data_IF_066063906578
#
_entry.id   IF_066063906578
#
_cell.length_a   1.000
_cell.length_b   1.000
_cell.length_c   1.000
_cell.angle_alpha   90.00
_cell.angle_beta   90.00
_cell.angle_gamma   90.00
#
_symmetry.space_group_name_H-M   'P 1'
#
loop_
_entity.id
_entity.type
_entity.pdbx_description
1 polymer ?
#
# COMPACT_ATOMS: atom_id res chain seq x y z
N UNK A 1 -21.09 -2.76 -9.31
CA UNK A 1 -20.44 -3.86 -8.91
C UNK A 1 -21.21 -4.03 -8.02
N UNK A 2 -21.98 -5.38 -8.06
CA UNK A 2 -23.10 -5.16 -6.89
C UNK A 2 -22.16 -6.45 -6.04
N UNK A 3 -21.74 -6.58 -4.73
CA UNK A 3 -21.31 -7.54 -3.85
C UNK A 3 -21.92 -8.71 -3.40
N UNK A 4 -21.59 -10.04 -3.20
CA UNK A 4 -22.29 -10.98 -2.70
C UNK A 4 -22.41 -11.39 -1.35
N UNK A 5 -24.08 -11.15 -0.81
CA UNK A 5 -24.58 -11.00 0.58
C UNK A 5 -25.36 -12.47 1.05
N UNK A 6 -24.18 -13.09 2.17
CA UNK A 6 -25.78 -14.02 2.87
C UNK A 6 -26.41 -14.08 3.94
N UNK A 7 -27.56 -13.88 3.79
CA UNK A 7 -28.38 -14.08 4.40
C UNK A 7 -28.37 -15.11 5.56
N UNK A 8 -28.87 -14.78 6.93
CA UNK A 8 -28.94 -15.87 7.66
C UNK A 8 -29.81 -15.55 8.95
N UNK A 9 -31.18 -16.51 9.09
CA UNK A 9 -32.49 -16.00 9.61
C UNK A 9 -33.05 -17.21 9.85
N UNK A 10 -33.51 -17.81 10.98
CA UNK A 10 -34.57 -18.82 10.76
C UNK A 10 -35.77 -18.80 10.47
N UNK A 11 -36.24 -17.60 10.79
CA UNK A 11 -37.47 -17.66 9.88
C UNK A 11 -37.67 -17.29 8.87
N UNK A 12 -38.29 -17.97 7.76
CA UNK A 12 -37.79 -17.85 6.32
C UNK A 12 -38.08 -16.65 5.54
N UNK A 13 -39.75 -16.09 6.45
CA UNK A 13 -40.08 -14.67 6.18
C UNK A 13 -39.07 -13.64 6.16
N UNK A 14 -37.91 -13.66 7.10
CA UNK A 14 -36.59 -12.55 7.35
C UNK A 14 -36.32 -12.70 6.16
N UNK A 15 -35.41 -13.90 6.25
CA UNK A 15 -34.70 -14.36 5.13
C UNK A 15 -35.39 -13.78 3.98
N UNK A 16 -36.47 -14.02 3.38
CA UNK A 16 -37.30 -14.15 1.63
C UNK A 16 -37.21 -12.28 1.83
N UNK A 17 -37.67 -11.63 2.95
CA UNK A 17 -37.67 -10.27 2.90
C UNK A 17 -36.64 -9.16 2.52
N UNK A 18 -35.05 -9.97 3.20
CA UNK A 18 -33.98 -9.32 3.14
C UNK A 18 -33.58 -9.63 1.41
N UNK A 19 -33.70 -10.83 1.07
CA UNK A 19 -33.45 -11.16 -0.07
C UNK A 19 -33.70 -10.48 -0.94
N UNK A 20 -35.27 -10.23 -0.92
CA UNK A 20 -35.87 -8.99 -1.65
C UNK A 20 -35.81 -7.86 -2.26
N UNK A 21 -35.58 -7.04 -0.88
CA UNK A 21 -34.84 -6.21 -0.69
C UNK A 21 -33.16 -6.04 -1.57
N UNK A 22 -32.61 -6.68 -0.88
CA UNK A 22 -31.15 -7.15 -1.26
C UNK A 22 -30.68 -6.87 -3.13
N UNK A 23 -31.53 -7.83 -3.22
CA UNK A 23 -31.79 -8.23 -4.49
C UNK A 23 -31.99 -7.11 -5.80
N UNK A 24 -33.19 -6.49 -5.07
CA UNK A 24 -33.45 -5.18 -5.63
C UNK A 24 -32.59 -3.78 -6.18
N UNK A 25 -31.41 -3.98 -5.32
CA UNK A 25 -30.35 -3.26 -5.00
C UNK A 25 -28.68 -3.78 -5.76
N UNK A 26 -29.44 -4.97 -6.73
CA UNK A 26 -28.68 -5.08 -7.46
C UNK A 26 -27.54 -6.29 -6.72
N UNK A 27 -27.72 -6.71 -5.39
CA UNK A 27 -26.60 -7.66 -4.54
C UNK A 27 -27.14 -8.91 -5.00
N UNK A 28 -25.92 -9.66 -4.91
CA UNK A 28 -26.04 -11.20 -5.30
C UNK A 28 -26.39 -12.34 -3.90
N UNK A 29 -27.41 -12.40 -3.92
CA UNK A 29 -28.01 -12.88 -2.44
C UNK A 29 -27.95 -14.80 -2.50
N UNK A 30 -27.60 -15.07 -0.94
CA UNK A 30 -27.36 -16.61 -0.76
C UNK A 30 -28.22 -16.28 0.75
N UNK A 31 -28.73 -17.55 0.98
CA UNK A 31 -29.73 -17.71 1.74
C UNK A 31 -29.36 -19.08 2.72
N UNK A 32 -29.40 -19.04 4.26
CA UNK A 32 -29.13 -19.70 5.19
C UNK A 32 -30.26 -20.15 6.08
N UNK A 33 -30.40 -20.78 6.63
CA UNK A 33 -32.20 -20.81 7.77
C UNK A 33 -31.61 -21.28 9.25
N UNK A 34 -30.18 -21.78 9.25
CA UNK A 34 -29.18 -22.28 9.76
C UNK A 34 -27.96 -21.95 10.74
N UNK A 35 -27.41 -22.08 11.37
CA UNK A 35 -25.85 -21.64 11.98
C UNK A 35 -24.84 -22.94 10.58
N UNK A 36 -25.31 -24.20 10.91
CA UNK A 36 -23.96 -24.78 9.95
C UNK A 36 -24.29 -24.40 8.82
N UNK A 37 -25.71 -24.47 8.11
CA UNK A 37 -25.40 -24.29 6.82
C UNK A 37 -25.45 -23.26 6.61
N UNK A 38 -25.36 -22.13 7.73
CA UNK A 38 -24.23 -20.94 7.12
C UNK A 38 -22.82 -20.81 6.93
N UNK A 39 -22.11 -21.90 8.02
CA UNK A 39 -20.61 -22.06 8.03
C UNK A 39 -20.74 -22.85 6.45
N UNK A 40 -21.25 -23.72 6.03
CA UNK A 40 -20.78 -24.53 5.07
C UNK A 40 -20.88 -23.49 3.62
N UNK A 41 -21.62 -22.76 3.62
CA UNK A 41 -22.03 -21.72 2.61
C UNK A 41 -21.03 -20.55 2.45
N UNK A 42 -20.66 -19.88 3.97
CA UNK A 42 -19.52 -18.91 3.86
C UNK A 42 -18.25 -20.04 3.41
N UNK A 43 -17.87 -20.97 3.62
CA UNK A 43 -16.47 -21.30 3.48
C UNK A 43 -16.42 -21.73 1.98
N UNK A 44 -17.87 -22.40 1.11
CA UNK A 44 -17.45 -22.42 0.08
C UNK A 44 -17.83 -21.40 -1.32
N UNK A 45 -18.82 -20.77 -0.72
CA UNK A 45 -19.22 -19.58 -2.01
C UNK A 45 -18.60 -17.97 -1.23
N UNK A 46 -17.87 -18.00 -0.77
CA UNK A 46 -17.00 -16.61 0.17
C UNK A 46 -17.35 -15.74 0.05
N UNK A 47 -18.95 -15.42 0.68
CA UNK A 47 -19.68 -14.22 0.67
C UNK A 47 -18.66 -12.65 0.33
N UNK A 48 -18.94 -11.63 0.42
CA UNK A 48 -18.83 -10.25 0.64
C UNK A 48 -19.16 -9.66 1.95
N UNK A 49 -19.97 -10.21 2.33
CA UNK A 49 -20.98 -9.63 3.23
C UNK A 49 -21.94 -10.83 4.43
N UNK A 50 -21.79 -11.18 5.70
CA UNK A 50 -22.84 -11.69 6.21
C UNK A 50 -24.02 -10.91 6.95
N UNK A 51 -24.73 -11.08 6.72
CA UNK A 51 -26.37 -10.60 7.54
C UNK A 51 -27.11 -11.58 8.68
N UNK A 52 -26.41 -11.44 9.87
CA UNK A 52 -26.55 -13.45 10.74
C UNK A 52 -27.60 -12.74 11.96
N UNK A 53 -28.57 -13.44 12.02
CA UNK A 53 -29.84 -13.44 12.94
C UNK A 53 -28.82 -14.10 14.09
N UNK A 54 -29.09 -13.04 15.14
CA UNK A 54 -28.48 -13.60 17.09
C UNK A 54 -29.46 -14.90 17.29
N UNK A 55 -30.63 -14.63 17.03
CA UNK A 55 -31.82 -15.58 17.76
C UNK A 55 -31.82 -16.91 17.18
N UNK A 56 -31.06 -17.79 16.68
CA UNK A 56 -31.50 -19.25 15.72
C UNK A 56 -31.25 -20.30 16.91
N UNK A 57 -31.98 -21.10 16.76
CA UNK A 57 -31.97 -22.32 17.29
C UNK A 57 -31.13 -23.08 16.94
N UNK A 58 -30.40 -24.29 18.38
CA UNK A 58 -29.14 -25.34 18.43
C UNK A 58 -28.24 -24.37 18.01
N UNK A 59 -27.58 -23.15 17.30
CA UNK A 59 -26.53 -22.49 17.53
C UNK A 59 -26.75 -21.06 16.78
N UNK A 60 -26.60 -20.68 17.88
CA UNK A 60 -26.62 -18.90 17.76
C UNK A 60 -25.79 -18.10 17.04
N UNK A 61 -26.42 -16.97 16.58
CA UNK A 61 -25.21 -16.40 15.77
C UNK A 61 -24.21 -15.61 15.90
N UNK A 62 -24.11 -15.68 17.70
CA UNK A 62 -22.70 -15.17 17.95
C UNK A 62 -21.83 -16.65 18.21
N UNK A 63 -22.24 -18.14 18.17
CA UNK A 63 -21.24 -18.94 17.78
C UNK A 63 -21.05 -18.74 16.45
N UNK A 64 -21.59 -18.87 15.40
CA UNK A 64 -22.03 -18.51 14.28
C UNK A 64 -20.65 -17.96 13.67
N UNK A 65 -20.46 -16.42 14.26
CA UNK A 65 -19.53 -15.20 14.31
C UNK A 65 -18.50 -15.89 14.82
N UNK A 66 -18.09 -16.58 16.12
CA UNK A 66 -17.01 -17.38 16.49
C UNK A 66 -16.24 -18.06 15.80
N UNK A 67 -16.63 -19.12 14.90
CA UNK A 67 -16.81 -20.06 13.89
C UNK A 67 -16.68 -19.60 12.68
N UNK A 68 -16.67 -18.40 12.00
CA UNK A 68 -16.38 -17.31 10.79
C UNK A 68 -15.56 -16.94 11.26
N UNK A 69 -15.10 -16.17 12.39
CA UNK A 69 -14.29 -15.56 12.72
C UNK A 69 -12.44 -16.28 13.49
N UNK A 70 -12.71 -17.71 13.55
CA UNK A 70 -11.85 -18.49 13.51
C UNK A 70 -10.95 -19.07 12.84
N UNK A 71 -12.07 -19.40 11.41
CA UNK A 71 -11.40 -20.04 10.35
C UNK A 71 -11.10 -19.27 9.04
N UNK A 72 -9.61 -19.54 8.92
CA UNK A 72 -8.76 -18.73 8.36
C UNK A 72 -9.29 -18.02 7.03
N UNK A 73 -10.13 -19.02 6.49
CA UNK A 73 -10.95 -18.89 5.06
C UNK A 73 -12.31 -17.78 5.13
N UNK A 74 -12.33 -17.51 6.20
CA UNK A 74 -14.08 -16.79 6.45
C UNK A 74 -13.53 -15.58 7.64
N UNK A 75 -12.26 -15.62 7.97
CA UNK A 75 -12.16 -14.42 9.02
C UNK A 75 -12.51 -13.06 8.65
N UNK A 76 -12.24 -12.68 7.20
CA UNK A 76 -11.76 -11.38 6.75
C UNK A 76 -13.74 -11.25 6.27
N UNK A 77 -14.48 -12.12 6.23
CA UNK A 77 -15.92 -11.91 5.98
C UNK A 77 -16.58 -10.84 6.63
N UNK A 78 -17.00 -10.02 6.10
CA UNK A 78 -17.40 -9.18 7.68
C UNK A 78 -18.74 -9.66 7.75
N UNK A 79 -19.42 -9.75 9.15
CA UNK A 79 -20.01 -10.28 9.75
C UNK A 79 -21.12 -9.13 10.41
N UNK A 80 -22.38 -8.57 9.62
CA UNK A 80 -23.11 -7.62 10.26
C UNK A 80 -24.44 -8.60 11.72
N UNK A 81 -24.27 -8.43 12.49
CA UNK A 81 -25.79 -8.77 13.39
C UNK A 81 -26.40 -8.43 13.53
N UNK A 82 -27.78 -8.69 13.31
CA UNK A 82 -29.08 -8.70 13.36
C UNK A 82 -29.91 -8.92 14.21
N UNK A 83 -30.55 -8.16 14.68
CA UNK A 83 -31.24 -8.33 16.73
C UNK A 83 -32.44 -7.79 16.65
N UNK A 84 -33.35 -8.52 17.48
CA UNK A 84 -34.56 -7.76 17.77
C UNK A 84 -34.40 -6.78 19.11
N UNK A 85 -34.89 -5.76 19.32
CA UNK A 85 -33.69 -4.79 19.97
C UNK A 85 -33.92 -5.32 21.73
N UNK A 86 -32.87 -4.21 22.44
CA UNK A 86 -33.20 -3.87 24.10
C UNK A 86 -31.36 -4.06 24.69
N UNK A 87 -31.16 -5.37 24.43
CA UNK A 87 -30.22 -5.79 25.18
C UNK A 87 -28.74 -5.73 25.16
N UNK A 88 -28.37 -4.09 25.69
CA UNK A 88 -27.20 -4.00 25.87
C UNK A 88 -26.13 -5.01 25.62
N UNK A 89 -26.54 -6.08 26.50
CA UNK A 89 -25.42 -6.96 26.63
C UNK A 89 -25.45 -8.23 25.20
N UNK A 90 -25.97 -7.75 24.25
CA UNK A 90 -26.08 -8.97 23.03
C UNK A 90 -24.75 -8.07 22.27
N UNK A 91 -24.76 -6.67 22.30
CA UNK A 91 -23.72 -6.03 21.39
C UNK A 91 -22.97 -6.23 21.76
N UNK A 92 -22.39 -5.91 22.80
CA UNK A 92 -21.19 -5.77 23.96
C UNK A 92 -20.63 -7.37 23.29
N UNK A 93 -21.38 -8.17 23.54
CA UNK A 93 -21.16 -10.14 23.40
C UNK A 93 -21.02 -9.99 21.49
N UNK A 94 -21.64 -9.65 21.19
CA UNK A 94 -21.14 -9.39 19.38
C UNK A 94 -19.89 -8.99 19.11
N UNK A 95 -19.76 -7.99 19.64
CA UNK A 95 -18.04 -6.77 19.61
C UNK A 95 -16.82 -8.19 19.86
N UNK A 96 -17.05 -9.33 21.43
CA UNK A 96 -16.55 -9.75 21.56
C UNK A 96 -16.32 -11.49 20.99
N UNK A 97 -17.56 -11.59 20.20
CA UNK A 97 -17.43 -12.58 19.38
C UNK A 97 -16.83 -12.49 17.53
N UNK A 98 -16.55 -11.14 17.75
CA UNK A 98 -16.08 -11.00 16.49
C UNK A 98 -16.61 -10.26 15.48
N UNK A 99 -17.91 -9.76 15.75
CA UNK A 99 -18.71 -9.50 14.32
C UNK A 99 -18.25 -7.46 14.36
N UNK A 100 -18.23 -7.76 12.56
CA UNK A 100 -17.86 -6.24 12.13
C UNK A 100 -19.14 -4.63 12.23
N UNK A 101 -20.12 -5.53 12.62
CA UNK A 101 -21.77 -3.86 13.08
C UNK A 101 -22.39 -5.18 13.47
N UNK A 102 -23.64 -4.03 13.44
CA UNK A 102 -24.99 -4.40 14.15
C UNK A 102 -25.99 -3.96 13.43
N UNK A 103 -27.22 -4.71 12.97
CA UNK A 103 -28.48 -3.96 12.16
C UNK A 103 -29.63 -4.08 13.41
N UNK A 104 -30.36 -3.27 13.92
CA UNK A 104 -31.44 -3.30 14.75
C UNK A 104 -32.94 -3.83 14.00
N UNK A 105 -33.48 -4.80 14.54
CA UNK A 105 -35.20 -5.29 13.62
C UNK A 105 -36.20 -4.13 14.18
N UNK A 106 -36.79 -3.44 13.65
CA UNK A 106 -37.14 -3.61 12.40
C UNK A 106 -36.17 -3.08 11.06
N UNK A 107 -35.48 -3.75 10.69
CA UNK A 107 -34.33 -3.06 9.69
C UNK A 107 -34.35 -1.89 8.82
N UNK A 108 -34.53 -0.84 8.90
CA UNK A 108 -34.17 0.34 8.24
C UNK A 108 -33.29 0.17 7.22
N UNK A 109 -34.18 0.31 5.77
CA UNK A 109 -33.60 -0.28 4.42
C UNK A 109 -32.22 0.96 4.44
N UNK A 110 -32.55 2.34 4.62
CA UNK A 110 -31.17 3.06 4.23
C UNK A 110 -29.89 2.72 5.40
N UNK A 111 -30.33 1.96 6.03
CA UNK A 111 -29.53 1.14 7.43
C UNK A 111 -28.76 0.38 6.50
N UNK A 112 -29.26 -0.53 5.95
CA UNK A 112 -29.58 -1.87 5.78
C UNK A 112 -28.24 -1.69 4.40
N UNK A 113 -28.57 -0.60 3.71
CA UNK A 113 -27.79 -0.76 1.83
C UNK A 113 -26.67 0.13 2.44
N UNK A 114 -26.45 1.09 3.23
CA UNK A 114 -25.31 1.82 3.76
C UNK A 114 -24.34 1.10 4.28
N UNK A 115 -24.59 0.18 5.18
CA UNK A 115 -24.08 -0.86 6.17
C UNK A 115 -23.41 -2.05 5.15
N UNK A 116 -24.55 -2.53 4.22
CA UNK A 116 -23.57 -3.35 3.27
C UNK A 116 -22.65 -2.80 2.26
N UNK A 117 -22.87 -1.73 1.67
CA UNK A 117 -22.20 -1.30 0.99
C UNK A 117 -20.69 -0.80 1.10
N UNK A 118 -20.77 -0.27 2.58
CA UNK A 118 -19.30 0.29 3.19
C UNK A 118 -18.76 -1.10 3.55
N UNK A 119 -19.15 -2.09 3.65
CA UNK A 119 -18.72 -3.75 4.36
C UNK A 119 -18.27 -3.98 2.80
N UNK A 120 -18.88 -4.22 2.22
CA UNK A 120 -18.61 -4.59 0.45
C UNK A 120 -17.35 -3.47 -0.23
N UNK A 121 -17.32 -2.58 0.02
CA UNK A 121 -16.06 -1.66 -0.20
C UNK A 121 -14.67 -2.14 0.25
N UNK A 122 -14.93 -2.14 1.86
CA UNK A 122 -14.02 -2.22 2.56
C UNK A 122 -13.09 -3.55 2.32
N UNK A 123 -14.08 -4.73 2.19
CA UNK A 123 -13.68 -5.99 1.97
C UNK A 123 -13.23 -6.39 0.82
N UNK A 124 -13.45 -5.46 -0.44
CA UNK A 124 -13.03 -5.26 -1.92
C UNK A 124 -11.18 -4.95 -1.55
N UNK A 125 -11.20 -3.81 -0.52
CA UNK A 125 -10.33 -2.58 -0.39
C UNK A 125 -9.06 -3.85 0.64
N UNK A 126 -9.50 -4.61 0.47
CA UNK A 126 -8.72 -5.78 1.80
C UNK A 126 -7.82 -6.58 1.04
N UNK A 127 -8.99 -7.02 0.40
CA UNK A 127 -8.47 -8.39 -0.99
C UNK A 127 -7.35 -7.69 -2.01
N UNK A 128 -7.57 -6.28 -1.87
CA UNK A 128 -6.90 -5.75 -3.05
C UNK A 128 -5.35 -5.54 -2.40
N UNK A 129 -5.36 -5.08 -0.99
CA UNK A 129 -4.18 -4.66 -0.01
C UNK A 129 -3.29 -6.32 0.03
N UNK A 130 -4.32 -7.70 0.43
CA UNK A 130 -4.30 -9.12 0.49
C UNK A 130 -3.42 -9.17 -1.09
N UNK A 131 -3.60 -9.18 -1.94
CA UNK A 131 -3.11 -9.84 -3.02
C UNK A 131 -1.98 -8.83 -3.63
N UNK A 132 -1.97 -7.70 -3.20
CA UNK A 132 -0.67 -7.03 -3.05
C UNK A 132 0.33 -7.23 -2.08
N UNK A 133 0.24 -7.88 -0.69
CA UNK A 133 1.01 -8.81 0.05
C UNK A 133 1.56 -9.96 -0.47
N UNK A 134 0.48 -11.17 -1.03
CA UNK A 134 0.83 -11.81 -1.51
C UNK A 134 1.73 -12.23 -2.37
N UNK A 135 1.75 -11.43 -3.30
CA UNK A 135 3.07 -10.89 -4.41
C UNK A 135 4.12 -10.60 -3.35
N UNK A 136 4.02 -9.33 -2.51
CA UNK A 136 5.44 -9.70 -1.96
C UNK A 136 5.67 -10.53 -0.90
N UNK A 137 4.99 -11.56 -0.57
CA UNK A 137 5.52 -12.44 0.34
C UNK A 137 5.87 -14.39 -0.58
N UNK A 138 6.03 -14.14 -1.74
CA UNK A 138 6.37 -14.93 -2.45
C UNK A 138 7.97 -14.63 -3.15
N UNK A 139 8.03 -12.87 -2.74
CA UNK A 139 9.30 -12.61 -2.74
C UNK A 139 10.25 -12.54 -1.14
N UNK A 140 9.86 -13.37 -0.40
CA UNK A 140 10.50 -13.71 0.57
C UNK A 140 10.57 -12.82 2.25
N UNK A 141 9.32 -12.15 2.32
CA UNK A 141 9.13 -11.38 3.10
C UNK A 141 8.66 -12.87 4.00
N UNK A 142 9.31 -12.14 5.50
CA UNK A 142 8.41 -13.05 6.28
C UNK A 142 7.60 -12.71 7.30
N UNK A 143 6.80 -13.55 7.53
CA UNK A 143 4.99 -13.17 8.60
C UNK A 143 6.49 -12.56 9.97
N UNK A 144 5.82 -10.79 9.79
CA UNK A 144 6.31 -10.06 11.03
C UNK A 144 5.12 -9.97 11.98
N UNK A 145 5.70 -10.69 13.30
CA UNK A 145 4.98 -10.51 14.07
C UNK A 145 3.74 -9.33 14.77
N UNK A 146 2.07 -9.91 14.27
CA UNK A 146 1.31 -9.22 14.36
C UNK A 146 1.43 -8.38 15.51
N UNK A 147 1.59 -6.98 16.56
CA UNK A 147 1.11 -6.84 17.54
C UNK A 147 -0.07 -6.17 17.38
N UNK A 148 -1.31 -6.57 18.28
CA UNK A 148 -2.35 -6.16 18.35
C UNK A 148 -2.12 -4.58 18.67
N UNK A 149 -2.27 -3.48 18.62
CA UNK A 149 -2.61 -2.28 19.20
C UNK A 149 -3.71 -2.19 19.37
N UNK A 150 -3.90 -2.25 20.35
CA UNK A 150 -5.28 -2.33 21.50
C UNK A 150 -5.18 -0.79 21.98
N UNK A 151 -3.89 -0.28 22.37
CA UNK A 151 -3.81 0.92 22.82
C UNK A 151 -5.36 1.76 22.32
N UNK A 152 -5.50 3.15 23.62
CA UNK A 152 -6.63 3.84 23.47
C UNK A 152 -6.37 4.79 22.40
N UNK A 153 -7.90 5.61 21.58
CA UNK A 153 -7.55 5.89 20.34
C UNK A 153 -7.90 7.45 20.13
N UNK A 154 -7.58 8.16 19.36
CA UNK A 154 -7.95 9.37 19.64
C UNK A 154 -9.00 9.99 18.63
N UNK A 155 -10.04 10.38 19.33
CA UNK A 155 -11.23 10.83 18.71
C UNK A 155 -11.61 12.20 18.70
N UNK A 156 -12.76 12.70 17.55
CA UNK A 156 -13.04 13.69 17.58
C UNK A 156 -14.42 13.98 17.37
N UNK A 157 -15.09 14.83 18.26
CA UNK A 157 -16.63 15.12 18.07
C UNK A 157 -16.81 16.40 17.85
N UNK A 158 -17.87 16.18 16.91
CA UNK A 158 -18.52 17.91 15.90
C UNK A 158 -19.83 17.91 15.94
N UNK A 159 -20.42 18.52 17.35
CA UNK A 159 -21.61 19.00 17.67
C UNK A 159 -21.65 20.36 18.45
N UNK A 160 -22.72 20.67 18.07
CA UNK A 160 -22.90 22.35 18.99
C UNK A 160 -24.01 22.30 20.00
N UNK A 161 -24.18 21.15 20.32
CA UNK A 161 -24.80 20.65 21.85
C UNK A 161 -23.31 20.47 22.79
N UNK A 162 -23.11 21.61 23.61
CA UNK A 162 -21.58 21.22 24.45
C UNK A 162 -22.29 20.00 25.64
N UNK A 163 -23.11 20.21 25.75
CA UNK A 163 -23.77 18.95 26.90
C UNK A 163 -23.94 17.57 26.11
N UNK A 164 -24.65 17.43 24.89
CA UNK A 164 -24.44 15.82 24.19
C UNK A 164 -22.63 15.48 24.00
N UNK A 165 -21.84 16.57 23.55
CA UNK A 165 -20.29 16.09 23.10
C UNK A 165 -19.70 16.27 24.49
N UNK A 166 -20.23 16.46 25.93
CA UNK A 166 -19.54 16.26 26.77
C UNK A 166 -20.49 14.32 27.29
N UNK A 167 -21.35 14.51 26.89
CA UNK A 167 -22.03 12.96 27.42
C UNK A 167 -21.40 12.11 26.80
N UNK A 168 -20.96 12.47 25.50
CA UNK A 168 -20.50 11.63 24.22
C UNK A 168 -18.95 11.05 24.50
N UNK A 169 -18.28 12.45 24.88
CA UNK A 169 -16.70 12.45 25.63
C UNK A 169 -16.94 11.20 26.81
N UNK A 170 -17.62 11.05 27.97
CA UNK A 170 -17.89 10.45 29.22
C UNK A 170 -17.84 9.12 28.47
N UNK A 171 -19.10 9.10 27.47
CA UNK A 171 -19.15 7.49 27.43
C UNK A 171 -18.04 7.21 26.79
N UNK A 172 -16.97 7.48 26.12
CA UNK A 172 -16.14 7.11 24.96
C UNK A 172 -14.60 7.11 25.60
N UNK A 173 -14.56 7.73 26.74
CA UNK A 173 -13.47 7.34 27.85
C UNK A 173 -12.95 6.43 28.11
N UNK A 174 -13.57 5.07 27.86
CA UNK A 174 -12.69 3.53 27.91
C UNK A 174 -12.03 2.99 26.89
N UNK A 175 -12.64 3.35 25.62
CA UNK A 175 -12.11 3.40 24.32
C UNK A 175 -11.52 4.66 23.89
N UNK A 176 -10.59 5.64 24.37
CA UNK A 176 -10.32 6.62 23.64
C UNK A 176 -9.14 7.21 24.80
N UNK A 177 -8.37 8.04 24.30
CA UNK A 177 -6.74 8.12 24.79
C UNK A 177 -7.65 9.96 25.28
N UNK A 178 -8.14 10.30 23.70
CA UNK A 178 -8.44 11.74 24.12
C UNK A 178 -9.57 12.03 23.61
N UNK A 179 -10.51 12.73 23.72
CA UNK A 179 -11.67 12.95 22.78
C UNK A 179 -11.27 15.12 22.81
N UNK A 180 -10.78 15.25 21.12
CA UNK A 180 -11.32 16.54 20.73
C UNK A 180 -12.53 16.94 20.58
N UNK A 181 -12.67 17.99 20.74
CA UNK A 181 -14.37 18.52 20.23
C UNK A 181 -14.31 19.83 20.06
N UNK A 182 -15.04 20.02 18.72
CA UNK A 182 -15.04 21.22 18.18
C UNK A 182 -16.93 21.39 17.93
N UNK A 183 -17.35 23.10 18.08
CA UNK A 183 -18.46 23.18 18.06
C UNK A 183 -18.89 23.49 16.70
N UNK A 184 -17.93 23.19 15.10
CA UNK A 184 -18.22 23.51 14.06
C UNK A 184 -17.43 22.66 13.28
N UNK A 185 -18.01 22.50 12.57
CA UNK A 185 -17.25 21.85 11.01
C UNK A 185 -15.56 22.46 11.17
N UNK A 186 -15.69 23.94 10.65
CA UNK A 186 -14.59 24.66 10.58
C UNK A 186 -13.64 24.60 11.35
N UNK A 187 -13.93 24.61 12.60
CA UNK A 187 -13.19 24.62 13.83
C UNK A 187 -12.70 23.44 13.80
N UNK A 188 -13.34 22.06 13.72
CA UNK A 188 -13.07 20.79 13.34
C UNK A 188 -11.80 20.82 12.27
N UNK A 189 -11.97 21.23 11.56
CA UNK A 189 -10.87 21.02 10.56
C UNK A 189 -9.44 21.41 10.72
N UNK A 190 -9.34 22.74 11.49
CA UNK A 190 -8.19 23.02 11.70
C UNK A 190 -7.61 22.63 12.99
N UNK A 191 -8.85 21.86 13.61
CA UNK A 191 -8.48 20.84 14.93
C UNK A 191 -7.58 19.69 14.36
N UNK A 192 -8.00 19.40 13.12
CA UNK A 192 -7.50 17.87 12.65
C UNK A 192 -6.31 17.49 12.22
N UNK A 193 -5.73 16.47 13.24
CA UNK A 193 -4.05 16.15 13.01
C UNK A 193 -4.43 14.60 12.92
N UNK A 194 -3.48 14.19 11.99
CA UNK A 194 -3.09 12.54 11.52
C UNK A 194 -3.27 11.59 12.33
N UNK A 195 -3.04 12.13 13.80
CA UNK A 195 -3.27 11.26 14.45
C UNK A 195 -4.48 10.53 15.13
N UNK A 196 -5.72 11.25 14.68
CA UNK A 196 -7.11 11.35 14.91
C UNK A 196 -7.46 10.28 14.32
N UNK A 197 -8.27 9.32 15.04
CA UNK A 197 -8.65 7.89 14.10
C UNK A 197 -10.14 7.92 13.91
N UNK A 198 -11.28 8.68 14.77
CA UNK A 198 -12.81 8.65 14.11
C UNK A 198 -12.76 10.16 14.39
N UNK A 199 -13.58 10.50 13.48
CA UNK A 199 -14.97 11.92 13.43
C UNK A 199 -15.73 10.96 14.07
N UNK A 200 -16.81 11.81 14.94
CA UNK A 200 -17.99 11.88 14.86
C UNK A 200 -18.56 13.22 14.60
N UNK A 201 -19.46 13.66 14.23
CA UNK A 201 -20.12 14.58 13.17
C UNK A 201 -21.73 14.71 13.33
N UNK A 202 -22.19 15.80 14.17
CA UNK A 202 -23.65 15.77 13.93
C UNK A 202 -24.39 16.62 12.65
N UNK A 203 -25.13 16.43 12.15
CA UNK A 203 -25.97 16.69 10.69
C UNK A 203 -26.72 18.17 11.19
N UNK A 204 -27.18 18.06 12.51
CA UNK A 204 -27.79 19.10 13.43
C UNK A 204 -27.58 20.12 13.54
N UNK A 205 -26.12 20.55 12.95
CA UNK A 205 -25.07 21.96 13.78
C UNK A 205 -25.76 22.83 12.67
N UNK A 206 -26.15 24.06 13.66
CA UNK A 206 -26.18 25.55 12.75
C UNK A 206 -25.21 26.53 12.33
N UNK A 207 -24.59 25.87 11.51
CA UNK A 207 -23.49 26.35 10.33
C UNK A 207 -22.49 25.84 10.08
N UNK A 208 -22.24 24.36 10.15
CA UNK A 208 -21.57 23.48 9.36
C UNK A 208 -21.82 22.56 8.74
N UNK A 209 -21.94 22.43 7.96
CA UNK A 209 -22.51 21.20 6.62
C UNK A 209 -21.72 20.36 7.44
N UNK A 210 -21.63 19.27 7.86
CA UNK A 210 -21.13 17.78 8.12
C UNK A 210 -20.93 17.18 7.08
N UNK A 211 -22.26 16.99 6.05
CA UNK A 211 -21.21 16.77 4.77
C UNK A 211 -20.62 16.92 3.90
N UNK A 212 -20.44 18.38 3.97
CA UNK A 212 -19.17 19.41 3.81
C UNK A 212 -17.76 18.79 3.97
N UNK A 213 -17.97 18.33 5.72
CA UNK A 213 -16.82 18.08 6.00
C UNK A 213 -16.46 16.45 5.77
N UNK A 214 -17.06 15.39 5.22
CA UNK A 214 -17.23 14.49 4.46
C UNK A 214 -16.28 14.69 3.44
N UNK A 215 -16.76 15.16 2.14
CA UNK A 215 -16.41 15.59 1.53
C UNK A 215 -14.80 16.27 1.20
N UNK A 216 -14.71 17.00 2.09
CA UNK A 216 -13.26 18.00 2.74
C UNK A 216 -12.25 16.94 3.07
N UNK A 217 -12.93 15.79 4.06
CA UNK A 217 -11.43 14.52 4.21
C UNK A 217 -11.42 13.44 2.99
N UNK A 218 -12.74 13.60 2.51
CA UNK A 218 -12.23 12.42 0.93
C UNK A 218 -11.61 12.98 -0.06
N UNK A 219 -11.80 14.01 -0.09
CA UNK A 219 -10.70 14.92 -1.20
C UNK A 219 -9.05 15.07 -0.43
N UNK A 220 -8.62 15.32 0.92
CA UNK A 220 -7.23 15.51 1.57
C UNK A 220 -6.90 14.13 1.58
N UNK A 221 -5.50 13.78 1.13
CA UNK A 221 -4.89 12.48 0.57
C UNK A 221 -4.55 12.30 2.02
N UNK A 222 -4.10 13.29 3.24
CA UNK A 222 -3.92 12.79 4.73
C UNK A 222 -5.27 12.15 5.10
N UNK A 223 -6.46 12.67 4.95
CA UNK A 223 -7.73 12.29 5.64
C UNK A 223 -8.94 11.53 4.73
N UNK A 224 -8.38 10.63 3.41
CA UNK A 224 -9.34 10.48 3.07
C UNK A 224 -9.93 9.01 3.56
N UNK A 225 -9.11 8.23 4.21
CA UNK A 225 -9.54 7.10 4.74
C UNK A 225 -9.94 7.28 6.25
N UNK A 226 -10.14 8.97 6.45
CA UNK A 226 -10.22 8.88 7.84
C UNK A 226 -12.07 8.47 8.18
N UNK A 227 -12.18 7.69 9.33
CA UNK A 227 -13.36 7.03 9.53
C UNK A 227 -14.59 8.46 10.09
N UNK A 228 -16.07 8.25 9.23
CA UNK A 228 -16.65 9.76 10.12
C UNK A 228 -18.10 9.00 10.22
N UNK A 229 -18.20 9.01 11.37
CA UNK A 229 -19.63 8.59 12.47
C UNK A 229 -20.55 9.90 12.47
N UNK A 230 -21.89 9.55 11.45
CA UNK A 230 -22.73 10.89 11.43
C UNK A 230 -23.86 10.42 12.40
N UNK A 231 -23.91 11.64 13.13
CA UNK A 231 -25.39 11.50 14.05
C UNK A 231 -26.01 12.46 13.52
N UNK A 232 -28.11 11.78 13.72
CA UNK A 232 -28.41 12.71 12.76
C UNK A 232 -30.05 12.65 13.83
N UNK A 233 -31.26 12.91 13.34
CA UNK A 233 -32.10 13.25 14.22
C UNK A 233 -33.33 12.31 12.62
N UNK A 234 -34.31 11.80 13.69
CA UNK A 234 -35.53 10.92 12.46
C UNK A 234 -35.36 11.64 10.85
N UNK A 235 -35.96 13.05 11.63
CA UNK A 235 -36.02 14.21 9.90
C UNK A 235 -35.08 14.35 9.13
N UNK A 236 -33.58 13.57 9.66
CA UNK A 236 -32.46 13.87 9.09
C UNK A 236 -31.88 12.14 7.83
N UNK A 237 -32.80 11.76 7.89
CA UNK A 237 -32.96 10.30 7.43
C UNK A 237 -32.25 10.64 5.58
N UNK A 238 -32.63 11.36 4.96
CA UNK A 238 -32.06 11.42 3.58
C UNK A 238 -31.15 12.67 3.29
N UNK A 239 -30.26 12.96 4.38
CA UNK A 239 -29.26 13.83 4.44
C UNK A 239 -27.99 13.01 5.33
N UNK A 240 -28.55 12.22 5.55
CA UNK A 240 -27.32 10.97 6.39
C UNK A 240 -27.30 10.00 4.97
N UNK A 241 -28.57 9.71 4.19
CA UNK A 241 -28.43 8.83 3.03
C UNK A 241 -27.21 9.51 2.18
N UNK A 242 -27.00 10.82 1.85
CA UNK A 242 -26.50 11.18 0.88
C UNK A 242 -25.02 11.14 1.42
N UNK A 243 -24.65 11.85 3.08
CA UNK A 243 -23.76 11.70 4.28
C UNK A 243 -22.86 10.46 3.38
N UNK A 244 -23.79 8.96 3.80
CA UNK A 244 -22.91 7.73 3.38
C UNK A 244 -22.51 7.77 1.68
N UNK A 245 -23.48 8.13 0.71
CA UNK A 245 -22.59 8.40 -0.73
C UNK A 245 -21.46 8.96 -0.70
N UNK A 246 -21.53 10.41 -0.30
CA UNK A 246 -20.48 11.18 -0.19
C UNK A 246 -18.80 10.45 0.80
N UNK A 247 -19.46 9.69 1.49
CA UNK A 247 -18.24 8.34 1.87
C UNK A 247 -17.60 8.03 3.28
N UNK A 248 -19.09 8.95 4.42
CA UNK A 248 -19.10 8.59 5.56
C UNK A 248 -18.96 7.12 5.62
N UNK A 249 -18.64 6.56 6.86
CA UNK A 249 -18.26 5.29 7.38
C UNK A 249 -20.05 4.21 7.67
N UNK A 250 -20.35 5.38 8.62
CA UNK A 250 -21.05 5.07 9.22
C UNK A 250 -22.30 5.94 10.14
N UNK A 251 -23.39 6.01 10.75
CA UNK A 251 -24.11 7.18 11.42
C UNK A 251 -24.74 6.60 12.51
N UNK A 252 -25.20 7.16 13.43
CA UNK A 252 -25.91 7.30 14.82
C UNK A 252 -27.27 7.97 14.67
N UNK A 253 -28.61 7.58 15.23
CA UNK A 253 -29.73 8.62 15.71
C UNK A 253 -30.21 8.64 17.08
N UNK A 254 -30.55 9.86 16.43
CA UNK A 254 -30.43 10.93 18.36
C UNK A 254 -32.38 10.11 18.87
N UNK A 255 -32.17 9.53 20.00
CA UNK A 255 -31.18 10.10 21.27
C UNK A 255 -30.07 9.13 20.68
N UNK A 256 -29.28 9.33 21.21
CA UNK A 256 -27.73 8.23 21.17
C UNK A 256 -27.74 7.58 22.16
N UNK A 257 -27.71 6.19 22.05
CA UNK A 257 -27.48 5.14 23.08
C UNK A 257 -25.63 5.09 22.98
N UNK A 258 -25.63 5.06 24.27
CA UNK A 258 -24.33 5.09 25.24
C UNK A 258 -23.65 3.43 24.60
N UNK A 259 -23.88 2.66 24.42
CA UNK A 259 -23.39 0.82 24.15
C UNK A 259 -23.54 0.98 22.47
N UNK A 260 -24.47 1.67 21.93
CA UNK A 260 -24.56 1.64 19.91
C UNK A 260 -23.09 2.63 19.95
N UNK A 261 -22.97 3.69 20.68
CA UNK A 261 -22.29 4.87 20.28
C UNK A 261 -20.31 3.91 20.47
N UNK A 262 -20.38 3.46 21.64
CA UNK A 262 -19.23 2.90 22.12
C UNK A 262 -19.11 1.40 21.01
N UNK A 263 -19.77 0.93 20.70
CA UNK A 263 -19.68 -0.30 19.70
C UNK A 263 -19.43 0.21 18.13
N UNK A 264 -20.02 1.15 17.62
CA UNK A 264 -19.82 1.90 16.45
C UNK A 264 -18.28 2.28 16.66
N UNK A 265 -17.57 3.10 17.38
CA UNK A 265 -16.87 3.76 17.89
C UNK A 265 -15.92 2.75 17.61
N UNK A 266 -15.79 1.57 18.24
CA UNK A 266 -14.58 0.72 18.63
C UNK A 266 -14.54 -0.21 17.28
N UNK A 267 -15.70 -0.29 16.43
CA UNK A 267 -16.26 -0.92 15.25
C UNK A 267 -15.14 -0.34 14.20
N UNK A 268 -14.81 1.62 14.20
CA UNK A 268 -14.23 2.19 12.90
C UNK A 268 -13.28 2.06 13.76
N UNK A 269 -12.31 2.46 14.55
CA UNK A 269 -11.27 2.25 15.25
C UNK A 269 -10.94 0.57 14.80
N UNK A 270 -11.04 -0.13 15.08
CA UNK A 270 -10.84 -1.28 14.26
C UNK A 270 -10.43 -1.43 13.23
N UNK A 271 -11.25 -0.99 12.23
CA UNK A 271 -11.22 -1.19 10.62
C UNK A 271 -10.19 -0.09 10.46
N UNK A 272 -10.15 1.40 10.95
CA UNK A 272 -9.08 2.08 10.78
C UNK A 272 -7.61 1.58 11.06
N UNK A 273 -7.47 0.81 12.20
CA UNK A 273 -6.06 0.04 12.30
C UNK A 273 -5.39 -0.95 11.62
N UNK A 274 -6.60 -1.96 11.26
CA UNK A 274 -6.54 -2.67 10.28
C UNK A 274 -6.06 -2.47 9.07
N UNK A 275 -6.62 -1.18 8.69
CA UNK A 275 -6.06 -0.59 7.21
C UNK A 275 -5.25 0.15 7.10
N UNK A 276 -4.49 0.47 7.69
CA UNK A 276 -3.47 1.31 8.27
C UNK A 276 -2.40 0.49 8.29
N UNK A 277 -2.42 -1.08 9.44
CA UNK A 277 -1.77 -1.91 9.16
C UNK A 277 -1.38 -2.92 7.96
N UNK A 278 -2.75 -2.79 7.41
CA UNK A 278 -2.25 -3.37 5.94
C UNK A 278 -0.97 -2.58 4.73
N UNK A 279 -1.64 -1.48 5.08
CA UNK A 279 -1.18 -0.25 4.37
C UNK A 279 0.84 -0.23 4.49
N UNK A 280 0.88 -0.23 5.60
CA UNK A 280 2.21 -0.75 6.22
C UNK A 280 2.72 -1.55 6.10
N UNK A 281 2.30 -2.96 6.24
CA UNK A 281 2.96 -3.66 6.02
C UNK A 281 3.40 -4.32 4.63
N UNK A 282 2.14 -4.02 3.57
CA UNK A 282 2.73 -3.54 1.98
C UNK A 282 3.86 -2.34 1.84
N UNK A 283 3.80 -1.48 2.21
CA UNK A 283 4.96 -0.53 2.46
C UNK A 283 6.31 -1.04 2.74
N UNK A 284 5.89 -1.42 4.08
CA UNK A 284 7.20 -2.19 4.68
C UNK A 284 7.74 -3.61 3.64
N UNK A 285 7.05 -4.56 3.48
CA UNK A 285 7.21 -5.26 2.40
C UNK A 285 7.81 -5.16 0.72
N UNK A 286 7.55 -3.68 0.73
CA UNK A 286 7.90 -2.99 -1.19
C UNK A 286 9.68 -2.37 -0.76
N UNK A 287 9.55 -2.24 0.66
CA UNK A 287 10.84 -1.18 1.18
C UNK A 287 11.89 -2.39 1.70
N UNK A 288 11.45 -3.62 1.84
CA UNK A 288 12.67 -4.45 2.20
C UNK A 288 12.72 -5.81 0.72
N UNK A 289 11.93 -5.65 -0.43
CA UNK A 289 12.30 -6.21 -1.57
C UNK A 289 12.81 -5.34 -2.57
N UNK A 290 13.01 -4.04 -2.20
CA UNK A 290 13.18 -3.18 -3.66
C UNK A 290 14.84 -2.53 -3.02
N UNK A 291 15.32 -2.53 -1.93
CA UNK A 291 16.15 -1.45 -0.88
C UNK A 291 16.93 -1.90 -0.34
N UNK A 292 18.62 -1.99 -0.38
CA UNK A 292 19.45 -3.08 0.40
C UNK A 292 19.61 -2.16 1.86
N UNK A 293 19.42 -2.59 2.72
CA UNK A 293 19.79 -2.25 3.84
C UNK A 293 20.75 -1.35 4.37
N UNK A 294 21.88 -1.89 3.79
CA UNK A 294 23.59 -1.38 3.78
C UNK A 294 23.44 0.00 3.50
N UNK A 295 23.05 0.19 2.05
CA UNK A 295 23.74 1.38 0.98
C UNK A 295 22.08 2.27 0.68
N UNK A 296 20.91 2.02 0.85
CA UNK A 296 19.96 2.40 0.57
C UNK A 296 19.42 2.28 -0.63
N UNK A 297 20.54 1.82 -1.27
CA UNK A 297 20.53 1.54 -3.25
C UNK A 297 19.22 0.41 -3.25
N UNK A 298 18.77 0.21 -4.76
CA UNK A 298 17.84 -0.81 -5.22
C UNK A 298 18.78 -2.13 -5.26
N UNK A 299 18.10 -2.85 -4.75
CA UNK A 299 18.50 -4.56 -4.48
C UNK A 299 18.55 -5.02 -5.90
N UNK A 300 19.45 -6.21 -6.54
CA UNK A 300 19.55 -6.54 -7.76
C UNK A 300 18.07 -6.94 -8.27
N UNK A 301 17.20 -7.40 -7.48
CA UNK A 301 15.62 -7.73 -8.18
C UNK A 301 14.62 -6.40 -8.63
N UNK A 302 15.21 -5.51 -8.01
CA UNK A 302 14.00 -4.44 -8.28
C UNK A 302 15.04 -3.68 -9.86
N UNK A 303 16.37 -4.23 -9.87
CA UNK A 303 17.26 -3.59 -11.31
C UNK A 303 16.71 -5.10 -12.19
N UNK A 304 16.45 -5.71 -12.04
CA UNK A 304 16.41 -6.64 -13.15
C UNK A 304 14.99 -6.64 -13.88
N UNK A 305 13.80 -6.57 -13.19
CA UNK A 305 12.46 -5.73 -13.63
C UNK A 305 12.55 -4.44 -14.38
N UNK A 306 13.12 -3.29 -13.91
CA UNK A 306 12.92 -2.33 -14.26
C UNK A 306 14.08 -2.23 -15.91
N UNK A 307 14.82 -3.13 -15.35
CA UNK A 307 15.88 -3.13 -17.12
C UNK A 307 15.01 -4.39 -18.13
N UNK A 308 14.31 -5.18 -17.89
CA UNK A 308 13.48 -5.67 -18.61
C UNK A 308 12.20 -4.83 -19.39
N UNK A 309 11.73 -4.14 -18.82
CA UNK A 309 10.88 -2.62 -18.78
C UNK A 309 11.45 -1.99 -19.69
N UNK A 310 13.01 -1.47 -19.77
CA UNK A 310 13.34 -0.34 -20.31
C UNK A 310 14.22 -0.67 -21.74
N UNK A 311 14.38 -2.16 -21.63
CA UNK A 311 14.64 -3.12 -23.02
C UNK A 311 13.64 -3.22 -24.00
N UNK A 312 12.49 -3.62 -23.64
CA UNK A 312 11.21 -3.35 -24.30
C UNK A 312 11.22 -1.97 -24.90
N UNK A 313 10.94 -1.05 -24.08
CA UNK A 313 11.25 0.63 -24.88
C UNK A 313 12.21 0.73 -25.92
N UNK A 314 13.71 0.22 -25.67
CA UNK A 314 14.07 0.26 -26.65
C UNK A 314 13.94 -0.30 -27.45
N UNK A 315 13.63 -1.61 -27.55
CA UNK A 315 12.71 -2.56 -29.05
C UNK A 315 11.95 -1.74 -29.72
N UNK A 316 11.12 -0.61 -28.77
CA UNK A 316 9.46 -0.44 -29.53
C UNK A 316 10.16 0.72 -29.44
N UNK A 317 10.34 1.97 -29.08
CA UNK A 317 10.35 3.43 -29.06
C UNK A 317 11.52 3.54 -29.59
N UNK A 318 12.47 2.78 -29.90
CA UNK A 318 14.23 2.85 -30.63
C UNK A 318 14.92 4.17 -29.76
N UNK A 319 14.32 4.01 -27.97
CA UNK A 319 15.22 4.78 -26.76
C UNK A 319 16.60 4.21 -27.03
N UNK A 320 17.58 5.19 -26.74
CA UNK A 320 19.25 5.02 -26.46
C UNK A 320 19.17 4.22 -24.79
N UNK A 321 19.56 3.26 -24.25
CA UNK A 321 19.68 2.93 -23.45
C UNK A 321 21.73 2.83 -22.67
N UNK A 322 21.55 2.94 -21.50
CA UNK A 322 23.19 2.21 -21.12
C UNK A 322 23.44 1.84 -19.53
N UNK A 323 24.08 1.10 -19.78
CA UNK A 323 24.29 0.41 -18.42
C UNK A 323 25.68 1.13 -17.84
N UNK A 324 26.11 1.02 -16.72
CA UNK A 324 27.34 1.11 -15.65
C UNK A 324 27.56 -0.20 -15.16
N UNK A 325 28.28 -0.78 -14.44
CA UNK A 325 28.49 -1.79 -14.25
C UNK A 325 29.94 -1.91 -13.39
N UNK A 326 30.06 -1.63 -12.41
CA UNK A 326 31.39 -1.26 -11.40
C UNK A 326 31.55 -1.91 -9.60
N UNK A 327 33.13 -2.00 -9.69
CA UNK A 327 33.06 -2.59 -8.99
C UNK A 327 34.56 -1.90 -8.01
N UNK A 328 34.78 -2.37 -6.46
CA UNK A 328 35.74 -1.27 -6.10
C UNK A 328 37.04 -2.61 -5.74
N UNK A 329 38.04 -1.82 -6.19
CA UNK A 329 39.23 -2.30 -6.64
C UNK A 329 39.77 -2.92 -5.21
N UNK A 330 40.02 -3.84 -4.90
CA UNK A 330 41.15 -4.83 -3.30
C UNK A 330 39.81 -4.46 -2.77
N UNK A 331 38.33 -4.43 -2.83
CA UNK A 331 37.58 -4.60 -1.72
C UNK A 331 37.51 -5.84 -0.38
N UNK A 332 38.49 -7.31 -0.90
CA UNK A 332 38.46 -7.62 -0.16
C UNK A 332 39.89 -7.31 1.11
N UNK A 333 40.77 -6.73 0.34
CA UNK A 333 41.82 -6.69 1.37
C UNK A 333 41.56 -5.44 1.94
N UNK A 334 40.68 -4.11 1.66
CA UNK A 334 39.77 -3.29 3.26
C UNK A 334 39.35 -4.14 4.19
N UNK A 335 38.26 -5.44 3.32
CA UNK A 335 37.43 -5.90 4.61
C UNK A 335 38.86 -6.96 5.58
N UNK A 336 39.62 -7.04 4.67
CA UNK A 336 40.55 -8.14 5.19
C UNK A 336 41.55 -7.47 6.57
N UNK A 337 42.11 -6.28 6.06
CA UNK A 337 43.24 -5.28 6.57
C UNK A 337 41.99 -4.31 8.18
N UNK A 338 40.99 -3.91 7.52
CA UNK A 338 40.10 -3.07 8.42
C UNK A 338 38.40 -3.69 9.38
N UNK A 339 38.87 -4.79 9.16
CA UNK A 339 37.21 -5.39 9.29
C UNK A 339 36.07 -5.22 8.21
N UNK A 340 34.49 -5.78 8.28
CA UNK A 340 33.59 -5.69 7.74
C UNK A 340 33.11 -4.40 7.87
N UNK A 341 33.10 -3.84 9.84
CA UNK A 341 32.35 -2.47 9.43
C UNK A 341 33.08 -1.41 8.79
N UNK A 342 34.11 -1.49 8.58
CA UNK A 342 35.03 -0.60 7.15
C UNK A 342 34.80 -1.04 6.42
N UNK A 343 34.56 -1.82 5.57
CA UNK A 343 33.81 -2.26 4.48
C UNK A 343 32.42 -1.58 4.63
N UNK A 344 31.33 -1.57 5.58
CA UNK A 344 30.55 -0.86 5.40
C UNK A 344 29.98 0.23 4.61
N UNK A 345 30.98 1.09 5.72
CA UNK A 345 31.07 2.47 5.77
C UNK A 345 31.49 2.67 4.39
N UNK A 346 32.86 2.19 3.54
CA UNK A 346 33.09 2.20 2.52
C UNK A 346 31.89 2.29 1.41
N UNK A 347 31.15 1.13 1.73
CA UNK A 347 29.87 0.92 0.40
C UNK A 347 28.86 1.80 0.44
N UNK A 348 28.70 1.77 1.93
CA UNK A 348 27.24 3.43 2.26
C UNK A 348 27.97 5.14 1.52
N UNK A 349 29.28 5.41 1.71
CA UNK A 349 29.75 6.56 1.48
C UNK A 349 29.67 6.23 -0.46
N UNK A 350 30.64 5.32 -0.77
CA UNK A 350 30.18 5.18 -2.41
C UNK A 350 28.83 5.16 -2.62
N UNK A 351 27.72 4.35 -2.42
CA UNK A 351 26.34 4.61 -2.78
C UNK A 351 25.82 6.18 -2.85
N UNK A 352 26.70 6.98 -1.53
CA UNK A 352 26.60 7.75 -1.73
C UNK A 352 26.39 9.19 -2.90
N UNK A 353 27.93 8.63 -3.13
CA UNK A 353 28.85 9.77 -4.28
C UNK A 353 27.83 9.19 -5.61
N UNK A 354 27.79 7.85 -6.20
CA UNK A 354 27.20 7.20 -6.92
C UNK A 354 25.61 7.74 -7.33
N UNK A 355 24.69 8.11 -6.39
CA UNK A 355 23.67 8.89 -5.98
C UNK A 355 23.79 10.15 -6.73
N UNK A 356 24.83 10.60 -6.07
CA UNK A 356 24.94 11.69 -6.43
C UNK A 356 25.79 12.41 -7.87
N UNK A 357 26.36 11.58 -8.69
CA UNK A 357 26.80 11.86 -9.50
C UNK A 357 26.27 11.50 -11.13
N UNK A 358 24.83 10.58 -10.36
CA UNK A 358 23.50 10.68 -11.63
C UNK A 358 22.40 11.01 -11.67
N UNK A 359 21.42 10.74 -12.56
CA UNK A 359 20.60 12.03 -12.47
C UNK A 359 19.17 11.45 -11.75
N UNK A 360 18.18 11.86 -11.34
CA UNK A 360 17.45 11.65 -10.60
C UNK A 360 16.57 10.68 -11.34
N UNK A 361 16.80 10.32 -12.66
CA UNK A 361 15.66 9.78 -13.70
C UNK A 361 17.03 7.99 -13.91
N UNK A 362 18.03 8.58 -13.36
CA UNK A 362 19.05 7.59 -13.66
C UNK A 362 18.67 5.93 -12.38
N UNK A 363 18.97 5.06 -12.73
CA UNK A 363 18.25 3.70 -11.48
C UNK A 363 19.94 2.92 -11.01
N UNK A 364 20.01 3.63 -9.61
CA UNK A 364 21.04 3.16 -8.95
C UNK A 364 20.70 1.59 -8.32
N UNK A 365 22.02 0.70 -8.29
CA UNK A 365 21.43 -0.60 -7.51
C UNK A 365 22.77 -1.43 -7.17
N UNK A 366 22.42 -1.97 -6.20
CA UNK A 366 23.70 -2.71 -5.75
C UNK A 366 23.42 -4.39 -6.24
N UNK A 367 24.25 -4.78 -6.80
CA UNK A 367 23.60 -6.27 -7.64
C UNK A 367 24.08 -7.40 -6.74
N UNK A 368 25.25 -7.12 -5.97
CA UNK A 368 25.86 -8.21 -5.14
C UNK A 368 25.18 -8.31 -4.21
N UNK A 369 24.98 -10.64 -4.08
CA UNK A 369 23.95 -11.02 -2.68
C UNK A 369 25.14 -10.65 -1.76
N UNK A 370 24.64 -10.21 -0.69
CA UNK A 370 25.14 -9.70 0.63
C UNK A 370 25.94 -8.73 0.63
N UNK A 371 27.66 -9.29 0.60
CA UNK A 371 28.51 -8.88 1.13
C UNK A 371 29.51 -8.32 0.15
N UNK A 372 28.57 -8.40 -1.57
CA UNK A 372 28.94 -8.08 -2.87
C UNK A 372 29.40 -6.33 -2.53
N UNK A 373 30.40 -6.35 -3.44
CA UNK A 373 31.16 -4.89 -4.10
C UNK A 373 30.58 -4.62 -4.95
N UNK A 374 29.73 -5.44 -6.17
CA UNK A 374 29.39 -4.62 -7.35
C UNK A 374 28.15 -3.79 -7.34
N UNK A 375 28.07 -2.72 -8.09
CA UNK A 375 26.82 -1.51 -8.03
C UNK A 375 26.45 -1.76 -9.91
N UNK A 376 25.20 -1.18 -10.14
CA UNK A 376 24.74 -0.84 -11.37
C UNK A 376 24.06 0.33 -11.12
N UNK A 377 24.62 0.83 -12.11
CA UNK A 377 23.47 2.49 -12.66
C UNK A 377 23.15 1.85 -14.03
N UNK A 378 21.89 2.29 -14.37
CA UNK A 378 21.12 2.14 -15.14
C UNK A 378 20.66 3.90 -15.54
N UNK A 379 20.76 3.98 -17.15
CA UNK A 379 20.58 5.11 -17.62
C UNK A 379 19.91 5.39 -19.04
N UNK A 380 18.27 5.34 -18.73
CA UNK A 380 17.30 5.93 -19.84
C UNK A 380 17.78 6.95 -20.51
N UNK A 381 17.77 6.36 -21.86
CA UNK A 381 17.71 7.72 -22.84
C UNK A 381 19.12 8.27 -22.78
N UNK A 382 19.91 7.64 -22.74
CA UNK A 382 21.53 7.60 -23.17
C UNK A 382 22.71 6.77 -23.84
N UNK A 383 23.01 7.62 -24.89
CA UNK A 383 23.83 6.91 -25.67
C UNK A 383 25.45 6.78 -24.92
N UNK A 384 26.02 5.80 -25.36
CA UNK A 384 27.22 5.15 -25.35
C UNK A 384 28.28 6.47 -24.52
N UNK A 385 28.09 7.69 -25.72
CA UNK A 385 29.16 8.25 -25.33
C UNK A 385 29.18 9.15 -23.99
N UNK A 386 27.95 9.37 -23.72
CA UNK A 386 27.29 10.41 -22.53
C UNK A 386 27.83 9.41 -21.56
N UNK A 387 27.19 8.22 -21.38
CA UNK A 387 27.93 7.43 -20.74
C UNK A 387 28.77 6.70 -20.41
N UNK A 388 29.91 6.61 -20.89
CA UNK A 388 31.48 6.77 -20.90
C UNK A 388 31.83 7.77 -19.76
N UNK A 389 31.37 9.44 -20.28
CA UNK A 389 31.49 10.79 -19.94
C UNK A 389 31.02 10.80 -18.49
N UNK A 390 29.84 10.16 -18.11
CA UNK A 390 29.29 9.79 -16.37
C UNK A 390 30.07 8.63 -15.54
N UNK A 391 30.57 7.58 -16.55
CA UNK A 391 31.32 6.50 -15.89
C UNK A 391 32.91 6.97 -15.75
N UNK A 392 33.27 8.55 -16.46
CA UNK A 392 34.83 8.78 -16.05
C UNK A 392 34.64 9.69 -14.94
N UNK A 393 33.47 10.31 -15.28
CA UNK A 393 33.14 11.12 -13.92
C UNK A 393 33.19 10.55 -12.48
N UNK A 394 32.16 9.61 -12.39
CA UNK A 394 31.88 8.74 -11.22
C UNK A 394 33.40 8.08 -10.63
N UNK A 395 34.64 7.52 -11.60
CA UNK A 395 35.71 7.15 -11.24
C UNK A 395 36.75 8.23 -10.41
N UNK A 396 36.72 9.14 -11.30
CA UNK A 396 37.41 10.79 -10.86
C UNK A 396 37.43 11.05 -10.18
N UNK A 397 35.85 11.02 -9.61
CA UNK A 397 35.40 11.86 -7.85
C UNK A 397 35.79 10.52 -7.02
N UNK A 398 35.62 9.34 -7.45
CA UNK A 398 35.78 8.16 -6.47
C UNK A 398 37.40 8.08 -6.01
N UNK A 399 38.47 7.89 -7.03
CA UNK A 399 39.84 8.14 -6.73
C UNK A 399 40.38 9.58 -5.77
N UNK A 400 39.35 10.53 -6.50
CA UNK A 400 40.44 12.23 -5.53
C UNK A 400 39.64 12.01 -4.28
N UNK A 401 38.74 11.31 -4.00
CA UNK A 401 38.23 12.01 -2.99
C UNK A 401 38.22 10.53 -1.50
N UNK A 402 39.49 10.60 -0.60
CA UNK A 402 39.06 9.75 0.27
C UNK A 402 37.95 9.11 1.13
N UNK A 403 37.93 8.12 1.47
CA UNK A 403 36.81 7.74 2.11
C UNK A 403 37.22 7.60 3.91
N UNK A 404 36.08 7.91 4.61
CA UNK A 404 36.21 8.78 5.84
C UNK A 404 35.77 6.70 6.54
N UNK A 405 36.28 6.33 7.49
CA UNK A 405 35.88 5.32 8.14
C UNK A 405 35.20 5.88 9.36
N UNK A 406 34.41 5.11 9.69
CA UNK A 406 33.47 6.22 11.04
C UNK A 406 33.99 5.79 12.07
N UNK A 407 34.64 3.73 12.70
CA UNK A 407 35.26 3.55 13.60
C UNK A 407 36.56 4.34 14.17
N UNK A 408 37.34 4.96 13.03
CA UNK A 408 38.41 5.62 13.97
C UNK A 408 39.25 6.82 13.25
N UNK A 409 38.09 7.55 11.96
CA UNK A 409 38.34 8.66 11.57
C UNK A 409 39.23 8.79 10.24
N UNK A 410 39.76 7.46 10.40
CA UNK A 410 41.07 7.30 9.32
C UNK A 410 40.38 7.89 7.51
N UNK A 411 41.40 7.66 7.07
CA UNK A 411 40.84 8.02 5.16
C UNK A 411 41.57 7.28 4.41
N UNK A 412 40.94 6.51 4.03
CA UNK A 412 41.28 5.96 2.63
C UNK A 412 41.10 5.85 0.98
N UNK A 413 42.07 5.81 0.49
CA UNK A 413 42.00 6.30 -1.03
C UNK A 413 41.82 4.80 -2.03
N UNK A 414 40.80 4.55 -2.00
CA UNK A 414 40.11 3.69 -3.36
C UNK A 414 40.00 3.96 -4.69
N UNK A 415 39.73 2.85 -5.29
CA UNK A 415 39.36 3.16 -6.94
C UNK A 415 38.41 2.11 -7.05
N UNK A 416 37.36 2.26 -8.35
CA UNK A 416 36.98 1.50 -8.77
C UNK A 416 36.85 1.36 -10.47
N UNK A 417 36.74 0.18 -10.55
CA UNK A 417 36.81 -0.22 -12.43
C UNK A 417 35.00 -0.08 -12.82
N UNK A 418 35.22 0.11 -13.95
CA UNK A 418 34.10 0.35 -14.31
C UNK A 418 33.53 -0.14 -15.87
N UNK A 419 32.21 -0.89 -16.29
CA UNK A 419 32.42 -1.38 -17.44
C UNK A 419 30.74 -0.53 -18.08
N UNK A 420 30.98 -0.41 -19.20
CA UNK A 420 30.06 0.37 -19.61
C UNK A 420 29.68 -0.14 -21.30
N UNK A 421 28.24 -0.72 -20.75
CA UNK A 421 27.34 -1.57 -22.13
C UNK A 421 26.60 -0.42 -22.17
N UNK A 422 26.08 -0.57 -23.71
CA UNK A 422 24.87 0.46 -24.51
C UNK A 422 24.39 -1.06 -25.06
N UNK A 423 22.76 -0.74 -24.78
CA UNK A 423 21.67 -1.24 -25.47
C UNK A 423 21.31 -0.72 -26.84
N UNK A 424 21.16 -2.16 -27.69
CA UNK A 424 20.88 -2.32 -29.21
C UNK A 424 19.74 -2.80 -28.84
N UNK A 425 18.78 -2.55 -30.59
CA UNK A 425 17.42 -3.04 -30.78
C UNK A 425 17.47 -4.46 -31.00
N UNK A 426 16.98 -5.50 -30.19
CA UNK A 426 16.98 -6.67 -30.51
C UNK A 426 17.70 -7.55 -29.44
N UNK A 427 18.53 -6.49 -28.48
CA UNK A 427 19.06 -7.03 -27.02
C UNK A 427 18.02 -7.83 -26.14
N UNK A 428 18.27 -8.30 -25.38
CA UNK A 428 18.01 -8.53 -23.98
C UNK A 428 18.66 -8.52 -22.99
N UNK A 429 18.26 -8.22 -21.72
CA UNK A 429 18.60 -8.20 -20.23
C UNK A 429 19.95 -8.97 -20.05
N UNK A 430 19.89 -9.97 -20.16
CA UNK A 430 21.11 -10.55 -20.15
C UNK A 430 22.57 -10.11 -20.85
N UNK A 431 21.84 -10.06 -21.85
CA UNK A 431 23.45 -9.81 -23.63
C UNK A 431 23.67 -8.04 -23.16
N UNK A 432 22.85 -6.99 -22.45
CA UNK A 432 23.70 -5.87 -22.12
C UNK A 432 24.41 -6.37 -20.81
N UNK A 433 23.23 -6.90 -19.83
CA UNK A 433 24.45 -7.33 -18.32
C UNK A 433 25.61 -7.61 -19.04
N UNK A 434 25.83 -8.93 -19.63
CA UNK A 434 27.36 -9.70 -20.30
C UNK A 434 27.81 -8.29 -20.88
N UNK A 435 27.27 -7.51 -21.61
CA UNK A 435 28.47 -6.63 -22.41
C UNK A 435 28.86 -5.95 -21.61
N UNK A 436 28.25 -5.25 -20.48
CA UNK A 436 28.81 -4.47 -19.35
C UNK A 436 29.58 -5.80 -18.34
N UNK A 437 29.45 -6.42 -18.26
CA UNK A 437 30.40 -7.31 -17.32
C UNK A 437 31.55 -7.63 -18.37
N UNK A 438 31.66 -7.70 -19.43
CA UNK A 438 32.68 -8.31 -19.85
C UNK A 438 33.56 -7.29 -20.10
N UNK A 439 33.09 -5.84 -20.01
CA UNK A 439 33.68 -4.48 -19.92
C UNK A 439 33.99 -3.97 -18.51
N UNK A 440 33.95 -4.99 -17.25
CA UNK A 440 34.25 -4.50 -16.32
C UNK A 440 35.73 -5.63 -16.30
N UNK A 441 35.25 -6.82 -16.32
CA UNK A 441 36.37 -7.87 -16.32
C UNK A 441 37.56 -7.14 -17.16
N UNK A 442 37.50 -6.71 -18.68
CA UNK A 442 38.55 -6.12 -19.18
C UNK A 442 39.05 -5.05 -18.32
N UNK A 443 37.92 -3.93 -17.50
CA UNK A 443 38.92 -2.54 -16.96
C UNK A 443 39.86 -3.42 -15.49
N UNK A 444 39.22 -4.85 -14.78
CA UNK A 444 40.13 -5.52 -14.10
C UNK A 444 41.07 -5.73 -14.39
N UNK A 445 41.31 -6.20 -15.87
CA UNK A 445 42.72 -6.68 -16.25
C UNK A 445 43.58 -5.51 -16.66
N UNK A 446 43.11 -4.72 -17.01
CA UNK A 446 44.00 -3.42 -17.86
C UNK A 446 44.75 -2.57 -16.93
N UNK A 447 44.64 -3.07 -15.22
CA UNK A 447 45.36 -2.64 -14.09
C UNK A 447 44.31 -2.16 -13.13
N UNK A 448 42.93 -1.79 -13.47
CA UNK A 448 41.86 -1.62 -12.69
C UNK A 448 42.35 0.66 -12.63
N UNK A 449 41.07 0.69 -12.01
CA UNK A 449 40.98 2.22 -11.76
C UNK A 449 41.23 3.00 -13.17
N UNK A 450 39.98 2.29 -14.34
CA UNK A 450 39.73 2.71 -15.46
C UNK A 450 38.35 2.25 -15.74
N UNK A 451 38.03 3.13 -16.74
CA UNK A 451 36.52 2.34 -17.69
C UNK A 451 36.84 2.19 -19.20
N UNK A 452 36.19 1.01 -19.05
CA UNK A 452 36.17 -0.08 -20.09
C UNK A 452 34.33 0.07 -21.07
N UNK A 453 34.57 0.50 -22.10
CA UNK A 453 32.90 0.89 -22.99
C UNK A 453 33.31 0.08 -24.21
N UNK A 454 31.94 -1.34 -23.92
CA UNK A 454 31.62 -1.94 -24.92
C UNK A 454 30.47 -1.52 -26.17
N UNK A 455 30.85 -1.54 -27.36
CA UNK A 455 29.44 -0.95 -28.03
C UNK A 455 29.19 -2.47 -28.32
N UNK A 456 27.15 -2.21 -28.73
CA UNK A 456 26.69 -3.77 -29.11
C UNK A 456 27.29 -4.48 -30.61
N UNK A 457 26.94 -5.06 -30.33
CA UNK A 457 27.35 -6.01 -31.35
C UNK A 457 26.55 -6.19 -32.48
N UNK A 458 26.51 -5.35 -33.41
CA UNK A 458 26.45 -5.72 -35.31
C UNK A 458 26.92 -4.01 -35.68
N UNK A 459 27.65 -4.07 -36.92
CA UNK A 459 27.66 -3.09 -37.59
C UNK A 459 27.01 -2.76 -39.15
N UNK A 460 26.76 -2.15 -40.09
CA UNK A 460 27.60 -2.21 -41.11
C UNK A 460 28.85 -0.87 -40.96
N UNK A 461 29.55 -0.97 -41.35
CA UNK A 461 30.73 0.06 -42.19
C UNK A 461 30.07 1.02 -42.81
N UNK A 462 30.42 2.26 -42.88
CA UNK A 462 30.00 3.21 -44.08
C UNK A 462 30.68 3.06 -45.07
N UNK A 463 30.60 2.93 -46.16
CA UNK A 463 31.05 2.70 -47.57
C UNK A 463 31.02 4.43 -47.77
N UNK A 464 32.32 4.70 -48.32
CA UNK A 464 32.53 5.80 -48.98
C UNK A 464 31.87 6.00 -50.34
N UNK A 465 31.57 7.83 -50.13
CA UNK A 465 30.62 7.45 -51.77
C UNK A 465 31.16 7.10 -53.06
N UNK A 466 30.56 6.60 -53.73
CA UNK A 466 30.85 6.23 -55.12
C UNK A 466 30.45 7.74 -56.07
N UNK A 467 31.19 8.29 -56.31
CA UNK A 467 31.35 9.31 -57.18
C UNK A 467 30.99 8.92 -58.90
N UNK A 468 29.77 8.23 -59.37
CA UNK A 468 29.77 8.09 -61.05
C UNK A 468 29.20 9.30 -61.72
N UNK A 469 29.62 9.57 -62.91
CA UNK A 469 29.26 10.57 -63.66
C UNK A 469 28.06 10.05 -64.21
N UNK A 470 27.08 11.51 -64.37
CA UNK A 470 25.99 11.67 -65.17
C UNK A 470 25.83 12.34 -66.60
N UNK A 471 26.56 11.27 -67.04
CA UNK A 471 26.97 11.82 -68.95
C UNK A 471 25.51 12.03 -69.62
N UNK A 472 25.10 13.35 -69.63
CA UNK A 472 23.37 13.60 -70.16
C UNK A 472 24.33 13.56 -71.75
N UNK A 473 23.51 12.40 -72.58
CA UNK A 473 23.36 12.68 -74.06
C UNK A 473 21.72 12.73 -74.46
N UNK A 474 21.35 14.00 -74.72
CA UNK A 474 20.57 14.45 -75.72
C UNK A 474 19.08 13.24 -76.65
N UNK A 475 18.55 14.07 -77.00
CA UNK A 475 17.12 13.99 -77.62
C UNK A 475 16.03 14.82 -77.07
N UNK A 476 15.85 15.96 -77.61
CA UNK A 476 15.45 16.23 -79.50
C UNK A 476 15.52 17.94 -79.40
#
# INVERSE_FOLDING_TARGET
MSGRVLVVDDVEANVKLLEAKLSSEYFDVLTAYNGPTALEIAETELPDVILLDVMMPRMDGFEVCRQLKSNRRTVDVPVVMVTALSDTANRLRGLEAGADDFLTKPVNDVALFARVRSLVRLKRMMEELRVREGICSKFGGGDTPVCEDTGPARLMIVDDDEFAAARMTETLLPVAHSVARASTCAEAWNLLTADIELIIASLCTPGGDALRLVTQCRANETFRQLPILLIADDRDLPRLAKGLDLGANDYLVRPVDRNELLARTVTQIRRKRLQNRLEENYRHSLDLALTDELTGLYHRRYLFVHLDELIQRVNQDGISAAVLLFDIDHFKQVNDTYGHAAGDDVLRELAGRTTHCVRTVDLVARRGDGAGDEFVVVMPETDITIAAGVAERLRATVAREPFTIKSDGRKLSLTISIGVGSAAAGDDRDSLLSRADNALYAAKNRGRNCVIVRPPATAPKMSPPQIEDAGVAIQS
#
